data_IF_697035167803
#
_entry.id   IF_697035167803
#
_cell.length_a   1.000
_cell.length_b   1.000
_cell.length_c   1.000
_cell.angle_alpha   90.00
_cell.angle_beta   90.00
_cell.angle_gamma   90.00
#
_symmetry.space_group_name_H-M   'P 1'
#
loop_
_entity.id
_entity.type
_entity.pdbx_description
1 polymer ?
#
# COMPACT_ATOMS: atom_id res chain seq x y z
N UNK A 1 0.69 9.75 -24.27
CA UNK A 1 -0.97 9.62 -24.20
C UNK A 1 -1.03 8.47 -23.39
N UNK A 2 -0.50 7.41 -24.16
CA UNK A 2 -1.45 6.13 -24.14
C UNK A 2 -0.55 5.50 -22.17
N UNK A 3 0.01 5.87 -21.95
CA UNK A 3 0.52 5.46 -20.87
C UNK A 3 0.00 6.03 -19.72
N UNK A 4 -0.58 6.87 -19.72
CA UNK A 4 -0.92 7.65 -18.49
C UNK A 4 -2.73 7.64 -18.58
N UNK A 5 -2.83 6.80 -19.65
CA UNK A 5 -4.81 6.39 -20.19
C UNK A 5 -4.67 5.19 -19.16
N UNK A 6 -3.27 3.78 -19.96
CA UNK A 6 -3.21 2.36 -19.30
C UNK A 6 -3.67 2.70 -17.48
N UNK A 7 -2.26 3.39 -16.97
CA UNK A 7 -2.11 3.42 -15.64
C UNK A 7 -3.84 4.01 -15.04
N UNK A 8 -4.81 4.94 -15.32
CA UNK A 8 -5.25 5.23 -15.10
C UNK A 8 -6.56 4.12 -15.29
N UNK A 9 -6.72 3.24 -16.54
CA UNK A 9 -7.67 2.36 -16.25
C UNK A 9 -7.21 1.56 -15.01
N UNK A 10 -5.64 1.25 -14.90
CA UNK A 10 -5.30 0.05 -13.84
C UNK A 10 -5.29 0.82 -12.82
N UNK A 11 -5.22 1.54 -12.30
CA UNK A 11 -5.81 2.35 -11.11
C UNK A 11 -7.27 2.52 -11.02
N UNK A 12 -7.87 2.56 -12.00
CA UNK A 12 -9.59 2.58 -11.73
C UNK A 12 -10.59 1.03 -11.86
N UNK A 13 -9.45 0.46 -11.48
CA UNK A 13 -10.25 -1.17 -11.94
C UNK A 13 -10.38 -2.08 -13.07
N UNK A 14 -10.59 -1.02 -13.73
CA UNK A 14 -10.54 -1.49 -15.31
C UNK A 14 -9.82 -2.38 -16.16
N UNK A 15 -9.47 -3.53 -15.55
CA UNK A 15 -8.28 -4.38 -16.13
C UNK A 15 -8.95 -4.81 -17.20
N UNK A 16 -9.59 -4.59 -18.14
CA UNK A 16 -10.04 -5.00 -19.06
C UNK A 16 -9.07 -3.91 -20.19
N UNK A 17 -9.78 -2.63 -20.14
CA UNK A 17 -9.28 -1.52 -20.54
C UNK A 17 -7.65 -1.70 -20.60
N UNK A 18 -7.17 -1.81 -19.06
CA UNK A 18 -6.19 -1.91 -18.80
C UNK A 18 -5.13 -2.66 -19.59
N UNK A 19 -5.53 -3.62 -19.35
CA UNK A 19 -4.81 -4.86 -20.63
C UNK A 19 -4.88 -4.30 -22.04
N UNK A 20 -5.58 -4.23 -22.38
CA UNK A 20 -5.68 -3.28 -23.93
C UNK A 20 -4.51 -2.59 -24.06
N UNK A 21 -4.51 -1.34 -23.09
CA UNK A 21 -3.89 -0.28 -23.36
C UNK A 21 -2.11 -0.93 -23.07
N UNK A 22 -2.06 -1.85 -22.13
CA UNK A 22 -1.02 -1.27 -22.52
C UNK A 22 0.01 -2.89 -23.11
N UNK A 23 -0.94 -3.45 -23.64
CA UNK A 23 -0.81 -4.87 -24.91
C UNK A 23 -0.58 -3.39 -26.10
N UNK A 24 -1.21 -2.49 -26.31
CA UNK A 24 -1.53 -1.61 -27.30
C UNK A 24 0.16 -0.79 -27.49
N UNK A 25 0.51 -0.33 -26.06
CA UNK A 25 1.45 -0.24 -25.74
C UNK A 25 2.84 -0.39 -25.88
N UNK A 26 2.96 -2.27 -26.01
CA UNK A 26 3.92 -2.82 -26.28
C UNK A 26 4.10 -3.37 -27.64
N UNK A 27 3.03 -3.11 -28.35
CA UNK A 27 2.88 -2.95 -29.96
C UNK A 27 3.14 -2.04 -30.69
N UNK A 28 3.28 -0.88 -30.04
CA UNK A 28 3.25 0.41 -30.46
C UNK A 28 5.10 0.72 -30.57
N UNK A 29 5.87 -0.06 -29.92
CA UNK A 29 7.25 -0.11 -29.26
C UNK A 29 7.49 0.83 -27.97
N UNK A 30 6.49 1.74 -28.03
CA UNK A 30 6.18 2.52 -26.94
C UNK A 30 6.89 1.52 -25.26
N UNK A 31 5.61 0.91 -25.05
CA UNK A 31 5.94 -0.29 -24.05
C UNK A 31 7.33 -1.01 -23.55
N UNK A 32 7.69 -0.51 -22.78
CA UNK A 32 9.04 -0.99 -21.76
C UNK A 32 8.55 -1.91 -20.67
N UNK A 33 9.63 -2.83 -19.73
CA UNK A 33 9.25 -3.37 -18.50
C UNK A 33 8.51 -3.28 -17.67
N UNK A 34 7.71 -1.96 -17.64
CA UNK A 34 7.21 -1.50 -16.44
C UNK A 34 5.58 -1.93 -17.49
N UNK A 35 5.25 -2.15 -18.72
CA UNK A 35 3.89 -2.18 -19.36
C UNK A 35 3.51 -3.26 -19.42
N UNK A 36 5.20 -4.38 -18.94
CA UNK A 36 4.95 -6.20 -19.25
C UNK A 36 5.14 -6.81 -17.42
N UNK A 37 4.81 -5.60 -16.47
CA UNK A 37 4.98 -5.29 -15.02
C UNK A 37 3.81 -5.40 -14.85
N UNK A 38 2.92 -4.25 -15.08
CA UNK A 38 1.31 -4.01 -15.18
C UNK A 38 0.54 -5.26 -15.84
N UNK A 39 0.82 -5.97 -17.27
CA UNK A 39 0.22 -6.83 -17.53
C UNK A 39 0.11 -8.19 -16.77
N UNK A 40 1.38 -8.35 -16.11
CA UNK A 40 1.64 -9.16 -14.61
C UNK A 40 0.67 -9.23 -13.76
N UNK A 41 0.77 -8.01 -13.48
CA UNK A 41 -0.29 -7.74 -12.65
C UNK A 41 -1.90 -7.95 -12.53
N UNK A 42 -1.92 -7.64 -13.69
CA UNK A 42 -3.32 -8.02 -14.11
C UNK A 42 -3.41 -9.65 -14.54
N UNK A 43 -2.91 -10.22 -14.79
CA UNK A 43 -2.99 -11.53 -14.45
C UNK A 43 -2.70 -11.82 -13.02
N UNK A 44 -2.49 -11.42 -12.60
CA UNK A 44 -2.34 -11.84 -10.74
C UNK A 44 -3.79 -11.78 -10.70
N UNK A 45 -4.39 -10.49 -11.08
CA UNK A 45 -5.90 -9.76 -10.38
C UNK A 45 -6.79 -11.17 -11.33
N UNK A 46 -6.36 -11.30 -11.97
CA UNK A 46 -7.74 -12.12 -12.88
C UNK A 46 -7.82 -13.49 -12.38
N UNK A 47 -6.85 -13.82 -11.34
CA UNK A 47 -6.44 -15.54 -10.30
C UNK A 47 -5.76 -16.03 -11.45
N UNK A 48 -4.75 -15.78 -12.26
CA UNK A 48 -3.78 -16.49 -12.62
C UNK A 48 -2.45 -16.49 -11.99
N UNK A 49 -2.05 -16.74 -10.90
CA UNK A 49 -0.99 -16.08 -9.79
C UNK A 49 0.61 -17.14 -10.66
N UNK A 50 -0.12 -18.58 -11.12
CA UNK A 50 1.18 -18.90 -12.13
C UNK A 50 1.25 -17.93 -13.47
N UNK A 51 0.82 -17.66 -14.25
CA UNK A 51 1.02 -16.83 -15.51
C UNK A 51 1.50 -15.61 -14.95
N UNK A 52 1.48 -15.06 -14.10
CA UNK A 52 1.67 -13.61 -13.86
C UNK A 52 3.14 -13.90 -13.29
N UNK A 53 3.66 -15.27 -11.66
CA UNK A 53 4.73 -15.63 -12.02
C UNK A 53 5.73 -15.95 -12.95
N UNK A 54 5.33 -16.21 -13.89
CA UNK A 54 5.90 -17.25 -14.78
C UNK A 54 6.31 -15.37 -15.79
N UNK A 55 5.46 -14.13 -15.61
CA UNK A 55 5.73 -13.33 -16.92
C UNK A 55 6.83 -12.27 -15.93
N UNK A 56 6.53 -12.12 -14.66
CA UNK A 56 7.35 -11.79 -13.90
C UNK A 56 8.91 -12.02 -13.92
N UNK A 57 9.21 -13.59 -13.98
CA UNK A 57 10.39 -14.03 -14.27
C UNK A 57 11.14 -13.68 -15.38
N UNK A 58 10.13 -13.22 -15.96
CA UNK A 58 10.67 -12.26 -17.81
C UNK A 58 11.39 -10.87 -17.93
N UNK A 59 11.26 -10.54 -16.26
CA UNK A 59 11.41 -9.12 -16.16
C UNK A 59 12.70 -9.12 -15.13
N UNK A 60 12.97 -10.15 -14.89
CA UNK A 60 14.28 -10.39 -13.46
C UNK A 60 15.73 -9.49 -13.78
N UNK A 61 16.27 -9.55 -15.27
CA UNK A 61 17.06 -9.03 -16.14
C UNK A 61 16.71 -7.92 -16.49
N UNK A 62 15.82 -6.69 -16.03
CA UNK A 62 14.92 -5.65 -16.91
C UNK A 62 15.18 -4.64 -15.80
N UNK A 63 14.94 -3.33 -16.22
CA UNK A 63 14.99 -2.01 -15.55
C UNK A 63 13.63 -2.40 -14.35
N UNK A 64 12.98 -3.59 -14.47
CA UNK A 64 11.74 -3.47 -13.08
C UNK A 64 12.05 -5.17 -12.58
N UNK A 65 13.44 -5.17 -11.93
CA UNK A 65 13.78 -6.59 -11.78
C UNK A 65 13.85 -6.44 -10.17
N UNK A 66 13.78 -5.63 -9.49
CA UNK A 66 13.21 -5.88 -7.88
C UNK A 66 12.01 -5.49 -8.01
N UNK A 67 11.05 -4.77 -8.33
CA UNK A 67 9.60 -4.99 -8.36
C UNK A 67 9.11 -6.06 -9.22
N UNK A 68 9.64 -6.61 -9.95
CA UNK A 68 9.27 -8.41 -10.85
C UNK A 68 9.58 -9.09 -9.52
N UNK A 69 10.37 -9.03 -8.88
CA UNK A 69 10.71 -10.31 -7.95
C UNK A 69 9.81 -10.73 -6.34
N UNK A 70 10.04 -8.97 -6.42
CA UNK A 70 9.12 -8.31 -5.28
C UNK A 70 7.69 -8.95 -4.97
N UNK A 71 7.04 -8.59 -6.55
CA UNK A 71 5.87 -9.40 -6.61
C UNK A 71 5.64 -11.03 -6.71
N UNK A 72 6.69 -11.24 -7.77
CA UNK A 72 6.67 -13.08 -7.01
C UNK A 72 6.95 -13.10 -6.14
N UNK A 73 7.53 -12.42 -5.19
CA UNK A 73 7.90 -13.40 -3.91
C UNK A 73 6.43 -13.09 -3.01
N UNK A 74 5.53 -12.23 -3.36
CA UNK A 74 4.49 -11.86 -2.65
C UNK A 74 3.53 -13.11 -3.45
N UNK A 75 3.59 -13.65 -4.14
CA UNK A 75 2.07 -14.68 -4.77
C UNK A 75 2.57 -15.95 -3.87
N UNK A 76 4.14 -16.07 -3.54
CA UNK A 76 4.83 -17.37 -3.29
C UNK A 76 4.50 -17.29 -2.03
N UNK A 77 4.26 -16.42 -1.10
CA UNK A 77 4.08 -16.06 -0.03
C UNK A 77 2.66 -16.29 0.52
N UNK A 78 1.94 -15.86 -0.29
CA UNK A 78 0.60 -16.35 -0.26
C UNK A 78 0.44 -18.10 -0.16
N UNK A 79 0.83 -18.55 -1.14
CA UNK A 79 1.02 -20.03 -1.51
C UNK A 79 1.77 -21.14 -0.62
N UNK A 80 2.08 -19.83 0.54
CA UNK A 80 3.18 -20.67 2.12
C UNK A 80 4.26 -21.46 1.08
N UNK A 81 5.22 -20.61 0.41
CA UNK A 81 6.20 -21.28 -0.63
C UNK A 81 7.19 -20.51 -0.44
N UNK A 82 6.97 -19.72 1.23
CA UNK A 82 8.06 -19.12 2.21
C UNK A 82 9.48 -18.96 1.47
N UNK A 83 10.16 -20.41 1.47
CA UNK A 83 11.84 -20.47 0.59
C UNK A 83 11.86 -19.45 0.01
N UNK A 84 11.61 -20.34 -1.43
CA UNK A 84 11.56 -19.68 -2.64
C UNK A 84 11.09 -18.32 -3.01
N UNK A 85 9.79 -17.92 -1.91
CA UNK A 85 10.05 -16.38 -1.72
C UNK A 85 11.39 -15.46 -1.71
N UNK A 86 11.48 -15.87 -0.52
CA UNK A 86 12.98 -15.17 0.13
C UNK A 86 14.17 -15.37 -0.88
N UNK A 87 13.91 -16.38 -1.56
CA UNK A 87 15.03 -16.55 -2.57
C UNK A 87 15.47 -15.69 -3.10
N UNK A 88 13.98 -15.73 -4.03
CA UNK A 88 14.03 -14.80 -5.23
C UNK A 88 15.01 -13.28 -4.82
N UNK A 89 15.02 -12.81 -3.84
CA UNK A 89 15.39 -11.64 -3.16
C UNK A 89 16.88 -11.61 -2.92
N UNK A 90 17.44 -12.57 -1.97
CA UNK A 90 18.14 -13.10 -1.44
C UNK A 90 19.45 -13.44 -2.70
N UNK A 91 19.03 -14.42 -3.58
CA UNK A 91 20.18 -14.69 -4.92
C UNK A 91 20.07 -13.23 -5.81
N UNK A 92 19.13 -12.59 -6.12
CA UNK A 92 19.78 -11.48 -6.58
C UNK A 92 20.17 -10.17 -6.07
N UNK A 93 20.16 -10.03 -4.67
CA UNK A 93 21.32 -9.40 -3.96
C UNK A 93 22.80 -9.47 -3.75
N UNK A 94 22.82 -11.20 -3.90
CA UNK A 94 23.92 -11.65 -3.87
C UNK A 94 24.71 -11.46 -5.46
N UNK A 95 24.09 -11.60 -6.24
CA UNK A 95 24.70 -10.94 -7.62
C UNK A 95 24.53 -9.34 -8.29
N UNK A 96 23.77 -8.61 -7.32
CA UNK A 96 23.72 -7.02 -7.31
C UNK A 96 23.88 -6.07 -5.97
N UNK A 97 25.35 -6.30 -5.46
CA UNK A 97 25.24 -5.83 -4.26
C UNK A 97 25.24 -4.29 -3.72
N UNK A 98 25.01 -3.20 -5.05
CA UNK A 98 24.62 -2.01 -5.51
C UNK A 98 23.39 -2.09 -5.19
N UNK A 99 22.36 -3.16 -5.13
CA UNK A 99 20.63 -3.18 -4.97
C UNK A 99 20.50 -3.49 -3.59
N UNK A 100 21.19 -4.10 -3.15
CA UNK A 100 21.47 -4.85 -1.82
C UNK A 100 20.26 -3.99 -0.78
N UNK A 101 20.09 -2.48 -0.65
CA UNK A 101 19.46 -1.93 0.32
C UNK A 101 18.13 -1.49 -0.05
N UNK A 102 17.61 -1.26 -1.33
CA UNK A 102 16.25 -1.40 -2.14
C UNK A 102 15.47 -2.87 -1.44
N UNK A 103 16.71 -3.96 -1.54
CA UNK A 103 16.00 -5.55 -1.75
C UNK A 103 15.97 -5.79 -0.47
N UNK A 104 16.16 -5.37 0.87
CA UNK A 104 15.90 -5.50 1.64
C UNK A 104 15.22 -4.69 2.53
N UNK A 105 14.59 -3.66 2.00
CA UNK A 105 13.70 -2.44 2.44
C UNK A 105 12.10 -3.45 1.65
N UNK A 106 12.32 -3.74 0.16
CA UNK A 106 11.32 -4.68 0.03
C UNK A 106 10.88 -5.97 0.49
N UNK A 107 12.40 -7.12 1.19
CA UNK A 107 11.87 -7.46 2.01
C UNK A 107 11.54 -7.83 3.17
N UNK A 108 12.07 -6.84 4.03
CA UNK A 108 11.24 -6.06 5.60
C UNK A 108 9.36 -6.27 5.50
N UNK A 109 9.40 -5.37 4.10
CA UNK A 109 8.09 -4.57 3.64
C UNK A 109 7.22 -6.23 3.48
N UNK A 110 7.63 -6.72 2.58
CA UNK A 110 6.99 -8.14 1.97
C UNK A 110 6.31 -9.07 3.56
N UNK A 111 7.50 -8.71 4.27
CA UNK A 111 7.58 -9.84 5.57
C UNK A 111 6.20 -9.12 6.65
N UNK A 112 6.50 -7.69 6.88
CA UNK A 112 5.34 -7.25 7.02
C UNK A 112 3.94 -7.55 7.00
N UNK A 113 3.62 -7.54 5.54
CA UNK A 113 2.36 -7.64 4.94
C UNK A 113 1.93 -8.85 4.97
N UNK A 114 2.72 -10.04 5.06
CA UNK A 114 2.35 -11.26 5.44
C UNK A 114 2.45 -12.15 6.65
N UNK A 115 2.65 -11.05 7.97
CA UNK A 115 2.38 -10.82 9.21
C UNK A 115 3.60 -11.52 9.59
N UNK A 116 5.01 -11.43 9.43
CA UNK A 116 6.42 -11.75 9.72
C UNK A 116 6.95 -10.21 10.26
N UNK A 117 5.89 -9.61 10.62
CA UNK A 117 6.70 -8.00 10.93
C UNK A 117 8.30 -7.91 12.00
N UNK A 118 7.97 -8.52 13.09
CA UNK A 118 9.52 -9.10 13.80
C UNK A 118 10.72 -9.18 12.95
N UNK A 119 9.98 -10.25 11.66
CA UNK A 119 11.64 -10.52 11.03
C UNK A 119 11.64 -9.44 10.40
N UNK A 120 10.52 -8.80 9.76
CA UNK A 120 10.96 -7.35 8.73
C UNK A 120 12.09 -6.80 9.94
N UNK A 121 11.52 -6.63 10.99
CA UNK A 121 12.08 -5.35 11.86
C UNK A 121 13.45 -5.26 12.03
N UNK A 122 14.02 -7.02 12.42
CA UNK A 122 14.85 -7.42 12.22
C UNK A 122 16.11 -7.04 11.32
N UNK A 123 15.44 -6.80 9.83
CA UNK A 123 16.53 -6.91 8.72
C UNK A 123 16.70 -5.10 8.52
N UNK A 124 15.53 -4.69 9.12
CA UNK A 124 15.73 -3.13 9.19
C UNK A 124 16.78 -2.59 9.96
N UNK A 125 16.82 -3.65 11.45
CA UNK A 125 18.02 -3.16 12.47
C UNK A 125 18.98 -3.30 11.91
N UNK A 126 19.20 -4.96 11.18
CA UNK A 126 20.63 -5.10 11.12
C UNK A 126 20.87 -4.20 9.80
N UNK A 127 20.22 -3.34 8.84
CA UNK A 127 20.22 -2.49 8.07
C UNK A 127 20.61 -1.22 8.58
N UNK A 128 20.01 -0.52 9.63
CA UNK A 128 20.55 0.57 10.39
C UNK A 128 22.01 1.05 11.36
N UNK A 129 22.25 -0.13 11.11
CA UNK A 129 23.87 -0.90 11.82
C UNK A 129 24.79 -0.62 10.98
N UNK A 130 24.64 -0.83 9.55
CA UNK A 130 25.80 -0.66 8.27
C UNK A 130 25.32 0.59 7.61
N UNK A 131 24.11 1.73 8.04
CA UNK A 131 23.80 2.92 7.22
C UNK A 131 23.05 3.59 7.93
N UNK A 132 23.34 3.99 9.42
CA UNK A 132 23.24 4.79 10.40
C UNK A 132 22.10 6.24 9.77
N UNK A 133 20.97 5.81 10.00
CA UNK A 133 20.18 7.89 10.13
C UNK A 133 19.79 7.64 8.54
N UNK A 134 19.58 6.19 7.79
CA UNK A 134 19.31 6.09 6.54
C UNK A 134 17.67 6.61 6.71
N UNK A 135 17.54 7.44 5.78
CA UNK A 135 15.93 7.93 6.17
C UNK A 135 14.91 6.86 5.55
N UNK A 136 14.98 6.26 4.31
CA UNK A 136 14.43 5.07 3.96
C UNK A 136 13.94 4.12 4.74
N UNK A 137 14.95 3.65 5.48
CA UNK A 137 15.13 2.54 6.52
C UNK A 137 14.55 3.17 7.95
N UNK A 138 14.45 3.73 8.18
CA UNK A 138 14.16 4.82 9.57
C UNK A 138 12.22 4.78 8.91
N UNK A 139 11.77 5.34 8.17
CA UNK A 139 10.76 5.12 7.77
C UNK A 139 10.01 4.27 7.86
N UNK A 140 10.81 2.98 6.89
CA UNK A 140 10.08 1.36 7.01
C UNK A 140 9.92 0.87 8.42
N UNK A 141 10.84 0.96 8.75
CA UNK A 141 11.55 0.51 10.43
C UNK A 141 9.72 0.90 11.32
N UNK A 142 9.48 2.40 11.18
CA UNK A 142 8.52 3.17 11.67
C UNK A 142 6.64 2.40 11.46
N UNK A 143 6.51 2.29 10.20
CA UNK A 143 5.44 2.12 9.19
C UNK A 143 5.57 0.11 10.07
N UNK A 144 6.58 -0.71 9.91
CA UNK A 144 6.67 -1.68 10.42
C UNK A 144 5.91 -1.94 11.81
N UNK A 145 6.66 -1.19 13.00
CA UNK A 145 6.51 -1.03 13.91
C UNK A 145 5.18 -0.49 14.39
N UNK A 146 4.24 0.03 13.59
CA UNK A 146 2.85 0.02 13.65
C UNK A 146 2.26 -0.76 13.48
N UNK A 147 2.56 -1.76 12.43
CA UNK A 147 1.93 -3.28 11.59
C UNK A 147 2.03 -4.20 12.63
N UNK A 148 3.42 -4.12 13.80
CA UNK A 148 3.64 -5.22 14.72
C UNK A 148 3.00 -4.82 16.08
N UNK A 149 2.03 -3.65 15.97
CA UNK A 149 0.89 -3.72 17.38
C UNK A 149 1.99 -2.70 18.46
N UNK A 150 3.70 -2.17 17.93
CA UNK A 150 4.74 -1.10 18.24
C UNK A 150 4.30 0.41 18.33
N UNK A 151 2.82 0.37 19.00
CA UNK A 151 2.49 2.25 18.27
C UNK A 151 3.23 3.12 18.99
N UNK A 152 3.80 3.18 19.91
CA UNK A 152 4.69 3.95 21.06
C UNK A 152 5.92 4.51 20.20
N UNK A 153 6.23 3.20 19.98
CA UNK A 153 7.76 3.00 19.21
C UNK A 153 7.36 4.36 17.54
N UNK A 154 6.65 3.16 16.92
CA UNK A 154 6.21 3.88 15.84
C UNK A 154 6.12 5.58 15.85
N UNK A 155 5.21 5.71 16.70
CA UNK A 155 5.35 7.21 16.88
C UNK A 155 6.76 8.42 17.23
N UNK A 156 7.31 7.99 17.97
CA UNK A 156 8.51 8.69 18.25
C UNK A 156 9.09 7.91 17.85
N UNK A 157 9.69 7.44 16.79
CA UNK A 157 10.31 7.36 15.27
C UNK A 157 10.06 8.50 14.35
N UNK A 158 8.66 8.79 13.98
CA UNK A 158 8.28 9.38 13.09
C UNK A 158 8.31 10.79 13.31
N UNK A 159 7.96 11.52 14.88
CA UNK A 159 8.36 12.43 15.43
C UNK A 159 9.97 12.52 15.38
N UNK A 160 10.51 11.87 15.49
CA UNK A 160 12.00 12.20 15.66
C UNK A 160 12.80 12.55 14.43
N UNK A 161 11.83 11.65 13.33
CA UNK A 161 12.30 12.05 11.70
C UNK A 161 11.83 13.18 11.51
N UNK A 162 10.42 13.99 12.26
CA UNK A 162 10.12 15.01 11.55
C UNK A 162 10.63 15.91 12.24
N UNK A 163 11.43 15.95 13.23
CA UNK A 163 12.01 17.45 14.00
C UNK A 163 13.27 17.56 13.22
N UNK A 164 13.78 16.51 12.06
CA UNK A 164 14.88 17.30 11.39
C UNK A 164 14.07 17.30 10.04
N UNK A 165 13.06 17.37 9.59
CA UNK A 165 12.40 17.19 8.08
C UNK A 165 11.07 17.88 8.53
N UNK A 166 10.83 18.66 9.01
CA UNK A 166 9.19 19.14 9.61
C UNK A 166 8.39 20.01 8.66
N UNK A 167 8.84 19.65 7.26
CA UNK A 167 7.91 20.40 5.95
C UNK A 167 8.09 18.99 5.48
N UNK A 168 8.18 18.00 5.84
CA UNK A 168 7.85 16.20 5.22
C UNK A 168 6.31 16.06 4.87
N UNK A 169 6.13 16.40 3.90
CA UNK A 169 4.62 16.02 3.80
C UNK A 169 4.75 14.30 3.86
N UNK A 170 5.14 13.50 3.35
CA UNK A 170 5.14 11.71 3.79
C UNK A 170 5.02 11.98 5.22
N UNK A 171 6.45 12.59 6.13
CA UNK A 171 5.96 12.24 7.28
C UNK A 171 5.02 12.62 8.06
N UNK A 172 4.72 13.89 7.92
CA UNK A 172 3.65 14.56 8.82
C UNK A 172 2.35 13.80 8.42
N UNK A 173 2.00 13.05 7.18
CA UNK A 173 1.15 12.28 6.75
C UNK A 173 1.07 11.00 7.74
N UNK A 174 2.13 10.42 8.03
CA UNK A 174 2.40 9.09 8.68
C UNK A 174 2.42 9.27 10.12
N UNK A 175 2.78 9.97 10.62
CA UNK A 175 2.51 10.42 11.83
C UNK A 175 0.92 10.63 12.38
N UNK A 176 0.72 11.49 11.28
CA UNK A 176 -0.84 12.14 11.46
C UNK A 176 -1.88 10.86 10.84
N UNK A 177 -1.67 10.07 10.31
CA UNK A 177 -2.78 8.70 10.41
C UNK A 177 -2.34 7.52 11.56
N UNK A 178 -0.99 7.83 11.64
CA UNK A 178 -0.94 6.64 13.02
C UNK A 178 -1.23 6.53 14.24
N UNK A 179 -1.27 8.45 14.66
CA UNK A 179 -1.82 8.69 15.67
C UNK A 179 -3.29 8.78 15.20
N UNK A 180 -3.93 9.18 14.27
CA UNK A 180 -5.66 9.03 14.49
C UNK A 180 -5.88 7.52 14.33
N UNK A 181 -5.50 6.66 13.70
CA UNK A 181 -5.38 5.65 13.68
C UNK A 181 -5.47 4.54 15.36
N UNK A 182 -5.02 5.00 15.98
CA UNK A 182 -4.79 4.64 17.50
C UNK A 182 -5.31 5.38 18.05
N UNK A 183 -6.36 6.57 17.68
CA UNK A 183 -7.25 7.49 18.24
C UNK A 183 -6.32 8.26 19.43
N UNK A 184 -5.33 8.60 19.33
CA UNK A 184 -4.30 9.49 19.92
C UNK A 184 -4.21 11.15 19.54
N UNK A 185 -4.41 11.77 20.21
CA UNK A 185 -3.72 13.01 19.99
C UNK A 185 -4.61 13.98 18.57
N UNK A 186 -5.88 13.48 17.98
CA UNK A 186 -6.62 13.91 17.11
C UNK A 186 -6.69 15.15 16.40
N UNK A 187 -6.51 15.98 17.34
CA UNK A 187 -6.29 17.32 16.87
C UNK A 187 -5.02 17.87 16.27
N UNK A 188 -4.08 17.01 16.80
CA UNK A 188 -2.05 17.26 16.65
C UNK A 188 -2.21 16.60 15.09
N UNK A 189 -2.95 15.34 14.99
CA UNK A 189 -3.19 14.62 14.23
C UNK A 189 -3.69 15.14 12.80
N UNK A 190 -5.06 15.84 13.01
CA UNK A 190 -5.65 16.70 11.43
C UNK A 190 -4.84 18.00 11.63
N UNK A 191 -3.90 18.33 12.14
CA UNK A 191 -2.65 19.52 11.84
C UNK A 191 -1.83 18.73 11.02
N UNK A 192 -1.26 17.85 10.98
CA UNK A 192 -0.17 17.46 10.69
C UNK A 192 -0.55 16.99 8.74
N UNK A 193 -1.88 16.27 9.09
CA UNK A 193 -2.51 15.59 7.65
C UNK A 193 -2.70 16.88 7.00
N UNK A 194 -3.16 17.83 7.40
CA UNK A 194 -3.84 19.26 6.49
C UNK A 194 -2.56 19.94 6.31
N UNK A 195 -1.12 20.17 6.88
CA UNK A 195 -0.04 20.21 6.60
C UNK A 195 0.36 19.40 5.40
N UNK A 196 0.45 18.42 5.31
CA UNK A 196 0.63 17.23 4.51
C UNK A 196 -0.22 17.53 3.14
N UNK A 197 -1.22 18.03 3.00
CA UNK A 197 -1.86 18.65 2.19
C UNK A 197 -1.92 19.54 1.46
N UNK A 198 -1.62 20.36 2.03
CA UNK A 198 -1.16 21.57 1.49
C UNK A 198 -0.07 21.52 0.41
N UNK A 199 1.20 20.54 0.42
CA UNK A 199 2.15 20.32 -0.57
C UNK A 199 1.57 19.00 -1.67
N UNK A 200 0.24 18.53 -1.04
CA UNK A 200 0.16 17.07 -1.94
C UNK A 200 -1.46 17.14 -1.96
N UNK A 201 -2.36 17.66 -2.24
CA UNK A 201 -3.64 18.45 -2.46
C UNK A 201 -4.35 17.20 -2.73
N UNK A 202 -4.29 16.61 -3.78
CA UNK A 202 -5.04 15.29 -4.65
C UNK A 202 -3.97 13.69 -4.44
N UNK A 203 -3.51 13.76 -3.37
CA UNK A 203 -2.89 12.21 -2.64
C UNK A 203 -4.09 11.98 -2.02
N UNK A 204 -4.49 10.53 -2.51
CA UNK A 204 -5.49 9.57 -2.24
C UNK A 204 -5.16 9.13 -0.54
N UNK A 205 -4.08 9.07 -0.54
CA UNK A 205 -3.93 8.39 1.17
C UNK A 205 -3.74 9.56 2.07
N UNK A 206 -3.27 10.55 1.55
CA UNK A 206 -3.45 11.70 2.60
C UNK A 206 -4.93 12.30 3.10
N UNK A 207 -5.48 12.64 1.34
CA UNK A 207 -6.95 12.37 2.02
C UNK A 207 -7.60 11.47 2.68
N UNK A 208 -7.55 10.47 2.46
CA UNK A 208 -8.20 9.13 3.68
C UNK A 208 -7.76 9.55 4.51
N UNK A 209 -6.35 9.85 5.05
CA UNK A 209 -5.85 9.73 6.29
C UNK A 209 -6.88 11.07 7.16
N UNK A 210 -6.99 12.11 6.31
CA UNK A 210 -7.70 13.36 6.65
C UNK A 210 -9.46 12.64 6.93
N UNK A 211 -10.18 12.05 6.29
CA UNK A 211 -11.38 11.57 6.46
C UNK A 211 -11.33 10.41 7.22
N UNK A 212 -9.86 9.47 7.58
CA UNK A 212 -10.25 8.86 9.02
C UNK A 212 -9.70 9.36 10.47
N UNK A 213 -8.84 10.72 10.08
CA UNK A 213 -9.44 11.36 11.58
C UNK A 213 -10.15 11.99 11.52
N UNK A 214 -11.36 12.77 10.90
CA UNK A 214 -12.66 13.26 11.18
C UNK A 214 -13.81 11.86 11.59
N UNK A 215 -13.54 10.64 10.96
CA UNK A 215 -14.18 9.88 11.85
C UNK A 215 -14.00 9.35 12.84
N UNK A 216 -12.52 9.61 13.65
CA UNK A 216 -11.88 9.40 14.49
C UNK A 216 -12.51 9.98 15.72
N UNK A 217 -12.78 11.38 14.91
CA UNK A 217 -13.34 12.61 15.93
C UNK A 217 -14.66 12.22 15.91
N UNK A 218 -15.40 10.95 15.88
CA UNK A 218 -16.61 11.42 15.54
C UNK A 218 -17.78 11.86 14.56
N UNK A 219 -17.22 12.52 13.66
CA UNK A 219 -17.62 13.29 12.08
C UNK A 219 -17.68 11.78 11.04
N UNK A 220 -18.49 11.18 11.25
CA UNK A 220 -18.51 10.06 10.41
C UNK A 220 -19.54 10.07 9.22
N UNK A 221 -20.03 11.47 9.41
CA UNK A 221 -20.87 12.04 8.05
C UNK A 221 -20.10 13.00 6.99
N UNK A 222 -19.05 13.84 7.62
CA UNK A 222 -17.87 14.98 7.35
C UNK A 222 -16.52 13.35 6.51
N UNK A 223 -16.34 12.98 7.38
CA UNK A 223 -15.86 11.65 7.12
C UNK A 223 -16.28 10.76 5.80
N UNK A 224 -17.38 10.51 5.57
CA UNK A 224 -17.69 9.72 4.46
C UNK A 224 -17.43 10.33 3.20
N UNK A 225 -17.87 12.10 3.20
CA UNK A 225 -17.63 12.81 2.03
C UNK A 225 -16.28 12.82 1.37
N UNK A 226 -15.32 13.25 2.80
CA UNK A 226 -13.32 13.35 2.74
C UNK A 226 -13.14 12.17 1.76
N UNK A 227 -13.78 10.68 2.35
CA UNK A 227 -13.20 8.90 1.95
C UNK A 227 -14.17 8.83 0.23
N UNK A 228 -14.90 9.20 0.19
CA UNK A 228 -15.36 9.51 -1.26
C UNK A 228 -14.85 9.98 -2.21
N UNK A 229 -14.27 10.71 -1.76
CA UNK A 229 -13.43 11.86 -2.50
C UNK A 229 -12.12 11.30 -2.97
N UNK A 230 -11.41 10.71 -1.76
CA UNK A 230 -9.89 9.55 -1.64
C UNK A 230 -10.04 8.79 -2.65
N UNK A 231 -11.03 8.01 -2.14
CA UNK A 231 -11.73 7.06 -3.34
C UNK A 231 -11.93 6.51 -4.50
N UNK A 232 -12.34 8.34 -5.26
CA UNK A 232 -12.32 8.84 -6.36
C UNK A 232 -10.71 8.86 -7.51
N UNK A 233 -10.09 8.79 -6.67
CA UNK A 233 -8.32 9.33 -6.85
C UNK A 233 -7.93 7.87 -7.35
N UNK A 234 -8.17 7.08 -6.11
CA UNK A 234 -7.07 5.83 -6.13
C UNK A 234 -7.77 4.67 -6.46
N UNK A 235 -9.27 4.47 -6.03
CA UNK A 235 -10.24 2.92 -5.97
C UNK A 235 -9.33 2.20 -4.81
N UNK A 236 -8.65 2.18 -4.36
CA UNK A 236 -7.80 1.50 -3.17
C UNK A 236 -8.38 0.98 -2.34
N UNK A 237 -8.43 -0.21 -1.79
CA UNK A 237 -9.49 -0.88 -1.16
C UNK A 237 -9.14 -0.73 0.31
N UNK A 238 -8.29 0.15 1.36
CA UNK A 238 -8.24 0.16 2.65
C UNK A 238 -8.91 1.58 2.30
N UNK A 239 -9.16 2.28 1.24
CA UNK A 239 -9.81 3.99 1.26
C UNK A 239 -11.17 2.77 1.23
N UNK A 240 -11.27 2.22 0.30
CA UNK A 240 -12.94 1.92 0.53
C UNK A 240 -13.26 1.16 1.85
N UNK A 241 -12.66 0.52 2.15
CA UNK A 241 -12.99 0.14 4.08
C UNK A 241 -13.43 1.42 4.67
N UNK A 242 -12.40 2.53 4.61
CA UNK A 242 -12.80 3.34 5.83
C UNK A 242 -14.16 4.03 5.49
N UNK A 243 -13.84 4.24 4.21
CA UNK A 243 -15.39 4.75 3.39
C UNK A 243 -16.84 4.19 3.89
N UNK A 244 -16.86 2.99 3.43
CA UNK A 244 -17.65 2.23 4.09
C UNK A 244 -18.32 1.84 5.45
N UNK A 245 -17.27 1.95 6.44
CA UNK A 245 -17.44 2.30 7.54
C UNK A 245 -17.69 3.76 8.15
N UNK A 246 -17.21 4.63 7.38
CA UNK A 246 -17.56 5.67 7.74
C UNK A 246 -19.51 5.92 7.63
N UNK A 247 -19.68 5.25 6.23
CA UNK A 247 -21.27 5.61 6.04
C UNK A 247 -22.00 4.10 7.03
N UNK A 248 -21.62 3.41 7.02
CA UNK A 248 -21.99 2.24 8.21
C UNK A 248 -22.28 3.25 9.39
N UNK A 249 -21.33 3.67 9.91
CA UNK A 249 -22.02 4.15 11.12
C UNK A 249 -22.48 5.74 11.26
N UNK A 250 -22.41 6.62 10.10
CA UNK A 250 -24.04 7.61 9.70
C UNK A 250 -25.35 6.69 9.43
N UNK A 251 -25.22 5.88 9.36
CA UNK A 251 -26.67 5.11 9.11
C UNK A 251 -26.83 5.11 7.78
N UNK A 252 -26.16 4.78 6.50
CA UNK A 252 -25.96 4.85 5.41
C UNK A 252 -25.78 3.10 4.62
N UNK A 253 -25.89 2.14 5.86
CA UNK A 253 -25.55 0.95 5.98
C UNK A 253 -25.86 0.13 4.22
N UNK A 254 -26.78 0.84 3.24
CA UNK A 254 -27.20 0.23 2.13
C UNK A 254 -26.00 0.66 1.06
N UNK A 255 -25.43 2.13 1.38
CA UNK A 255 -24.27 2.94 0.54
C UNK A 255 -23.22 1.57 0.99
N UNK A 256 -22.47 1.76 1.89
CA UNK A 256 -21.86 0.79 2.62
C UNK A 256 -21.67 -0.44 2.15
N UNK A 257 -22.47 -1.21 2.07
CA UNK A 257 -22.54 -2.34 1.21
C UNK A 257 -22.02 -2.62 -0.26
N UNK A 258 -22.96 -1.72 -0.97
CA UNK A 258 -22.55 -1.16 -2.29
C UNK A 258 -20.92 -0.81 -2.69
N UNK A 259 -20.27 0.25 -1.68
CA UNK A 259 -19.09 0.58 -1.58
C UNK A 259 -18.13 -0.82 -1.97
N UNK A 260 -18.08 -1.58 -0.24
CA UNK A 260 -17.25 -2.64 -0.55
C UNK A 260 -17.64 -4.09 -1.10
N UNK A 261 -18.88 -4.39 -1.72
CA UNK A 261 -19.03 -4.98 -2.79
C UNK A 261 -17.99 -4.51 -4.12
N UNK A 262 -18.13 -3.50 -4.65
CA UNK A 262 -17.53 -3.10 -5.51
C UNK A 262 -16.07 -2.97 -5.22
N UNK A 263 -15.60 -2.55 -3.64
CA UNK A 263 -13.87 -2.57 -3.90
C UNK A 263 -13.60 -4.08 -4.00
N UNK A 264 -14.18 -5.13 -3.25
CA UNK A 264 -14.15 -6.65 -3.56
C UNK A 264 -14.44 -7.27 -4.88
N UNK A 265 -15.09 -7.09 -5.52
CA UNK A 265 -15.27 -7.13 -7.16
C UNK A 265 -13.90 -7.19 -7.97
N UNK A 266 -13.07 -5.92 -7.03
CA UNK A 266 -11.91 -5.37 -7.93
C UNK A 266 -10.44 -6.20 -7.32
N UNK A 267 -10.47 -5.85 -6.14
CA UNK A 267 -9.75 -6.90 -4.49
C UNK A 267 -10.54 -8.09 -3.68
N UNK A 268 -10.45 -9.10 -4.49
CA UNK A 268 -11.41 -10.19 -3.88
C UNK A 268 -10.24 -10.87 -2.65
N UNK A 269 -9.36 -10.30 -2.89
CA UNK A 269 -8.30 -11.01 -1.64
C UNK A 269 -7.67 -10.03 -0.43
N UNK A 270 -8.25 -8.40 -0.34
CA UNK A 270 -7.89 -7.50 0.34
C UNK A 270 -8.33 -8.39 1.96
N UNK A 271 -7.12 -8.57 2.75
CA UNK A 271 -7.38 -8.80 3.75
C UNK A 271 -8.18 -7.98 4.81
N UNK A 272 -7.84 -6.36 4.62
CA UNK A 272 -7.92 -5.50 5.48
C UNK A 272 -9.65 -5.21 5.14
N UNK A 273 -10.37 -4.83 3.90
CA UNK A 273 -11.61 -4.96 3.63
C UNK A 273 -12.33 -5.96 4.36
N UNK A 274 -11.84 -7.21 3.64
CA UNK A 274 -12.32 -8.14 4.42
C UNK A 274 -12.65 -8.21 6.04
N UNK A 275 -11.63 -7.65 6.97
CA UNK A 275 -11.76 -7.96 8.47
C UNK A 275 -12.88 -6.54 8.76
N UNK A 276 -12.40 -5.35 8.05
CA UNK A 276 -13.63 -4.26 8.53
C UNK A 276 -15.12 -5.28 8.04
N UNK A 277 -15.32 -5.64 7.26
CA UNK A 277 -16.51 -6.03 6.61
C UNK A 277 -17.01 -6.91 8.20
N UNK A 278 -16.37 -7.82 8.15
CA UNK A 278 -16.59 -9.23 9.20
C UNK A 278 -16.65 -8.62 10.77
N UNK A 279 -15.96 -7.49 10.78
CA UNK A 279 -15.78 -6.69 11.88
C UNK A 279 -17.24 -5.94 12.36
N UNK A 280 -17.70 -5.06 11.46
CA UNK A 280 -19.13 -4.47 11.38
C UNK A 280 -20.42 -5.54 11.36
N UNK A 281 -20.22 -6.17 9.97
CA UNK A 281 -21.10 -7.37 9.68
C UNK A 281 -21.10 -8.76 10.28
N UNK A 282 -20.85 -9.26 11.21
CA UNK A 282 -20.55 -10.81 11.45
C UNK A 282 -21.51 -11.79 11.00
N UNK A 283 -22.31 -11.63 10.43
CA UNK A 283 -23.28 -12.72 9.67
C UNK A 283 -23.40 -12.20 8.16
N UNK A 284 -22.36 -11.34 7.75
CA UNK A 284 -22.06 -11.32 6.22
C UNK A 284 -21.39 -12.54 5.65
N UNK A 285 -21.90 -13.76 4.86
CA UNK A 285 -21.68 -14.74 4.41
C UNK A 285 -21.51 -14.30 3.14
#
# INVERSE_FOLDING_TARGET
MNRRLALRAFNSGDMKEARQRFTELLASGEGNDAAQLYLADIAARDGDPEGAIAAYRRLYDSSVAIPARSRAAALLLDRSSRTEALALLDDYAAEHPEDELDLTLAKARLLADHGEADAGLALLSAALERHPQHPSIEYDRAVILEQAGHVHESVEALEHMLTERPDDPTLQNALGYTLADHTLELSHAETLIRRALTVMPDNPAAIDSLGWVQFRQGDARGAAATLAHAYSLGHDPEIAAHWGEALWVSGQQAEARRVWAAALAREPDSKQLKATIKRLIPDAH
#
